data_IF_221081751100
#
_entry.id   IF_221081751100
#
_cell.length_a   1.000
_cell.length_b   1.000
_cell.length_c   1.000
_cell.angle_alpha   90.00
_cell.angle_beta   90.00
_cell.angle_gamma   90.00
#
_symmetry.space_group_name_H-M   'P 1'
#
loop_
_entity.id
_entity.type
_entity.pdbx_description
1 polymer ?
#
# COMPACT_ATOMS: atom_id res chain seq x y z
N UNK A 1 0.29 -39.54 26.95
CA UNK A 1 0.29 -38.27 26.24
C UNK A 1 0.97 -37.33 26.72
N UNK A 2 1.70 -37.25 25.24
CA UNK A 2 3.10 -36.50 25.23
C UNK A 2 2.56 -34.57 25.06
N UNK A 3 2.57 -33.80 25.97
CA UNK A 3 1.93 -32.18 25.35
C UNK A 3 3.66 -31.81 24.60
N UNK A 4 2.86 -30.74 23.83
CA UNK A 4 3.84 -30.43 23.14
C UNK A 4 4.64 -29.62 24.20
N UNK A 5 6.13 -29.34 23.53
CA UNK A 5 7.17 -28.62 24.67
C UNK A 5 6.32 -26.77 23.84
N UNK A 6 6.64 -25.90 25.29
CA UNK A 6 5.86 -24.63 25.30
C UNK A 6 6.41 -24.16 24.30
N UNK A 7 7.54 -24.38 23.89
CA UNK A 7 7.93 -23.24 22.45
C UNK A 7 7.13 -23.63 21.00
N UNK A 8 6.58 -24.64 21.27
CA UNK A 8 5.74 -25.29 19.88
C UNK A 8 4.39 -24.86 19.76
N UNK A 9 4.27 -24.67 20.93
CA UNK A 9 2.65 -23.65 21.31
C UNK A 9 2.55 -22.49 21.30
N UNK A 10 3.64 -21.58 21.58
CA UNK A 10 3.94 -20.57 21.52
C UNK A 10 3.79 -20.26 19.74
N UNK A 11 4.86 -21.03 19.14
CA UNK A 11 5.31 -20.69 17.54
C UNK A 11 3.95 -20.78 16.56
N UNK A 12 2.91 -21.59 16.99
CA UNK A 12 1.73 -22.05 16.42
C UNK A 12 0.61 -21.02 17.39
N UNK A 13 0.97 -20.49 18.19
CA UNK A 13 -0.37 -19.45 18.53
C UNK A 13 -0.01 -18.20 17.51
N UNK A 14 1.76 -17.91 17.40
CA UNK A 14 2.03 -16.86 16.88
C UNK A 14 1.97 -16.95 15.03
N UNK A 15 1.81 -17.90 14.84
CA UNK A 15 1.26 -18.56 13.07
C UNK A 15 -0.04 -17.31 12.65
N UNK A 16 -0.67 -18.32 13.73
CA UNK A 16 -2.31 -18.14 13.40
C UNK A 16 -2.69 -16.92 13.58
N UNK A 17 -2.16 -16.11 14.95
CA UNK A 17 -2.48 -14.70 14.89
C UNK A 17 -1.84 -13.56 13.88
N UNK A 18 -0.60 -13.78 13.07
CA UNK A 18 -0.38 -13.47 11.89
C UNK A 18 -1.12 -13.95 10.69
N UNK A 19 -1.69 -15.19 10.90
CA UNK A 19 -2.63 -15.39 9.51
C UNK A 19 -3.44 -14.56 9.80
N UNK A 20 -4.64 -14.70 10.79
CA UNK A 20 -5.70 -13.57 10.87
C UNK A 20 -5.41 -12.43 10.68
N UNK A 21 -4.39 -11.67 11.35
CA UNK A 21 -4.25 -10.59 10.61
C UNK A 21 -3.89 -9.60 9.29
N UNK A 22 -3.17 -11.18 8.32
CA UNK A 22 -3.36 -11.10 7.16
C UNK A 22 -4.60 -11.06 6.79
N UNK A 23 -5.42 -12.36 7.04
CA UNK A 23 -6.66 -12.17 6.57
C UNK A 23 -7.56 -10.78 6.66
N UNK A 24 -7.63 -10.39 8.08
CA UNK A 24 -8.25 -8.79 8.13
C UNK A 24 -7.95 -7.76 7.66
N UNK A 25 -6.72 -7.87 7.18
CA UNK A 25 -5.90 -7.00 6.22
C UNK A 25 -6.64 -6.73 4.77
N UNK A 26 -6.61 -8.40 4.13
CA UNK A 26 -6.91 -8.97 2.59
C UNK A 26 -8.23 -8.49 2.85
N UNK A 27 -9.30 -8.62 4.13
CA UNK A 27 -10.23 -8.24 3.47
C UNK A 27 -11.14 -6.65 3.62
N UNK A 28 -9.93 -5.93 4.58
CA UNK A 28 -10.38 -4.82 4.67
C UNK A 28 -9.71 -3.93 3.31
N UNK A 29 -8.54 -4.84 2.45
CA UNK A 29 -8.25 -4.14 1.06
C UNK A 29 -9.72 -4.81 -0.14
N UNK A 30 -10.01 -5.96 0.09
CA UNK A 30 -11.19 -6.39 -1.20
C UNK A 30 -12.49 -5.42 -0.53
N UNK A 31 -12.63 -5.01 0.52
CA UNK A 31 -14.09 -3.96 0.78
C UNK A 31 -13.75 -2.82 0.42
N UNK A 32 -12.47 -1.88 0.35
CA UNK A 32 -12.24 -0.50 0.48
C UNK A 32 -12.48 -0.15 -1.40
N UNK A 33 -13.65 1.07 -0.80
CA UNK A 33 -13.47 2.02 -2.10
C UNK A 33 -12.77 2.68 -3.19
N UNK A 34 -11.50 2.99 -1.72
CA UNK A 34 -10.56 4.41 -2.06
C UNK A 34 -9.43 3.70 -2.93
N UNK A 35 -9.09 4.24 -3.69
CA UNK A 35 -7.40 3.56 -4.78
C UNK A 35 -6.15 4.04 -3.11
N UNK A 36 -5.08 3.45 -2.97
CA UNK A 36 -4.43 3.15 -2.27
C UNK A 36 -3.18 2.65 -2.16
N UNK A 37 -2.19 3.31 -2.16
CA UNK A 37 -0.87 2.91 -2.18
C UNK A 37 -0.33 2.65 -0.94
N UNK A 38 1.03 1.14 -1.45
CA UNK A 38 1.52 1.25 0.31
C UNK A 38 3.00 1.37 -0.37
N UNK A 39 3.75 1.85 -0.11
CA UNK A 39 5.21 2.02 -0.51
C UNK A 39 6.83 2.14 0.50
N UNK A 40 7.34 1.84 0.20
CA UNK A 40 8.36 1.62 1.54
C UNK A 40 9.04 3.07 1.35
N UNK A 41 9.99 2.91 2.42
CA UNK A 41 11.02 4.35 2.68
C UNK A 41 12.18 4.10 1.17
N UNK A 42 12.30 2.93 0.70
CA UNK A 42 12.80 3.36 -0.30
C UNK A 42 12.11 3.71 -1.89
N UNK A 43 10.92 4.11 -2.07
CA UNK A 43 10.46 4.21 -2.77
C UNK A 43 9.69 2.83 -3.68
N UNK A 44 9.66 1.65 -3.02
CA UNK A 44 9.21 0.41 -3.69
C UNK A 44 7.94 0.01 -3.16
N UNK A 45 6.94 -0.45 -3.93
CA UNK A 45 5.45 -0.73 -3.94
C UNK A 45 5.66 -1.78 -3.34
N UNK A 46 4.82 -1.57 -1.94
CA UNK A 46 4.57 -2.97 -1.35
C UNK A 46 3.02 -3.80 -1.64
N UNK A 47 2.14 -3.09 -1.82
CA UNK A 47 0.57 -3.03 -1.90
C UNK A 47 -0.30 -1.67 -2.41
N UNK A 48 -1.40 -2.50 -3.22
CA UNK A 48 -1.90 -1.37 -3.10
C UNK A 48 -3.68 -2.15 -3.54
N UNK A 49 -4.50 -1.62 -3.14
CA UNK A 49 -5.63 -2.00 -3.09
C UNK A 49 -6.44 -2.13 -4.38
N UNK A 50 -7.78 -2.87 -4.38
CA UNK A 50 -8.18 -3.36 -5.73
C UNK A 50 -8.65 -2.02 -6.78
N UNK A 51 -9.06 -1.08 -5.88
CA UNK A 51 -9.37 0.22 -6.66
C UNK A 51 -8.55 0.91 -7.51
N UNK A 52 -7.08 0.83 -6.50
CA UNK A 52 -5.74 1.56 -6.62
C UNK A 52 -4.96 1.11 -8.07
N UNK A 53 -5.50 -0.42 -8.12
CA UNK A 53 -5.14 -1.43 -9.59
C UNK A 53 -5.96 -0.82 -10.49
N UNK A 54 -7.19 -0.05 -10.69
CA UNK A 54 -7.87 0.45 -11.90
C UNK A 54 -7.45 1.69 -12.09
N UNK A 55 -7.18 2.65 -10.94
CA UNK A 55 -7.03 3.97 -11.24
C UNK A 55 -5.72 4.28 -11.69
N UNK A 56 -4.79 3.36 -11.09
CA UNK A 56 -3.39 3.16 -12.23
C UNK A 56 -2.67 2.42 -12.83
N UNK A 57 -3.87 1.94 -13.20
CA UNK A 57 -3.18 0.44 -14.51
C UNK A 57 -2.12 -0.30 -13.90
N UNK A 58 -2.33 -0.91 -12.30
CA UNK A 58 -1.20 -1.55 -11.70
C UNK A 58 -1.52 -3.14 -12.04
N UNK A 59 -0.61 -3.86 -12.20
CA UNK A 59 -0.66 -5.32 -12.07
C UNK A 59 0.10 -5.76 -10.38
N UNK A 60 -0.05 -7.19 -10.06
CA UNK A 60 0.33 -7.84 -9.53
C UNK A 60 1.97 -7.91 -9.83
N UNK A 61 2.54 -7.75 -10.75
CA UNK A 61 3.88 -7.86 -11.62
C UNK A 61 4.31 -6.59 -10.69
N UNK A 62 3.91 -5.58 -10.46
CA UNK A 62 3.92 -4.44 -10.13
C UNK A 62 4.07 -3.85 -8.66
N UNK A 63 4.25 -5.12 -8.03
CA UNK A 63 4.75 -5.33 -6.33
C UNK A 63 6.28 -5.72 -6.44
N UNK A 64 6.87 -4.89 -5.48
CA UNK A 64 7.85 -5.06 -5.19
C UNK A 64 8.93 -4.24 -6.41
N UNK A 65 8.30 -3.09 -7.59
CA UNK A 65 9.19 -2.18 -7.99
C UNK A 65 9.38 -1.03 -7.83
N UNK A 66 9.91 -0.33 -8.44
CA UNK A 66 10.38 1.26 -7.94
C UNK A 66 9.09 1.95 -8.32
N UNK A 67 8.62 2.92 -7.72
CA UNK A 67 7.25 3.87 -8.39
C UNK A 67 7.70 4.16 -9.57
N UNK A 68 9.16 5.15 -9.69
CA UNK A 68 9.63 5.33 -10.72
C UNK A 68 9.36 4.72 -12.41
N UNK A 69 9.34 3.33 -12.01
CA UNK A 69 9.22 1.97 -12.91
C UNK A 69 7.91 2.06 -13.37
N UNK A 70 7.08 2.64 -12.52
CA UNK A 70 5.12 2.57 -12.75
C UNK A 70 4.62 3.79 -13.49
N UNK A 71 5.43 4.85 -12.65
CA UNK A 71 4.99 6.34 -13.33
C UNK A 71 4.35 6.92 -14.67
N UNK A 72 4.60 5.78 -15.28
CA UNK A 72 3.94 6.04 -16.70
C UNK A 72 2.16 6.17 -16.56
N UNK A 73 1.91 4.76 -15.25
CA UNK A 73 0.03 4.71 -14.96
C UNK A 73 -0.39 5.82 -14.22
N UNK A 74 0.68 6.57 -13.73
CA UNK A 74 0.03 7.60 -12.80
C UNK A 74 -0.27 9.24 -13.13
N UNK A 75 -2.21 9.25 -13.69
CA UNK A 75 -2.16 11.07 -14.57
C UNK A 75 -1.65 11.68 -13.23
N UNK A 76 -1.30 11.74 -11.97
CA UNK A 76 -1.02 13.08 -11.21
C UNK A 76 0.39 12.84 -11.17
N UNK A 77 0.84 14.15 -11.84
CA UNK A 77 2.11 14.52 -12.22
C UNK A 77 3.24 14.41 -11.26
N UNK A 78 2.80 15.13 -9.34
CA UNK A 78 3.62 15.33 -8.78
C UNK A 78 3.26 14.38 -7.70
N UNK A 79 2.84 13.35 -8.14
CA UNK A 79 2.68 11.91 -7.24
C UNK A 79 3.66 11.69 -6.17
N UNK A 80 4.62 11.50 -7.01
CA UNK A 80 6.03 10.81 -7.13
C UNK A 80 7.09 11.53 -5.77
N UNK A 81 7.02 12.81 -6.41
CA UNK A 81 7.24 13.95 -5.68
C UNK A 81 6.69 14.12 -4.36
N UNK A 82 5.66 13.95 -4.00
CA UNK A 82 4.83 14.25 -2.93
C UNK A 82 5.26 13.15 -2.13
N UNK A 83 5.02 11.72 -2.61
CA UNK A 83 5.67 10.52 -1.65
C UNK A 83 6.68 10.77 -1.14
N UNK A 84 7.90 10.93 -2.18
CA UNK A 84 9.62 11.60 -1.40
C UNK A 84 9.37 12.63 -0.70
N UNK A 85 8.97 13.48 -0.90
CA UNK A 85 8.76 14.78 0.38
C UNK A 85 8.14 13.99 1.56
N UNK A 86 6.86 13.35 1.53
CA UNK A 86 6.65 12.92 2.79
C UNK A 86 7.88 11.93 3.35
N UNK A 87 8.11 10.76 2.55
CA UNK A 87 9.18 10.08 3.47
C UNK A 87 10.57 10.47 4.03
N UNK A 88 11.19 11.67 3.21
CA UNK A 88 11.84 12.71 3.69
C UNK A 88 11.59 13.44 4.87
N UNK A 89 10.50 14.52 5.08
CA UNK A 89 10.06 14.89 5.86
C UNK A 89 9.19 14.08 7.35
N UNK A 90 8.49 12.93 7.09
CA UNK A 90 8.12 12.36 7.81
C UNK A 90 6.22 13.18 8.19
N UNK A 91 6.05 14.14 7.65
CA UNK A 91 4.69 14.73 7.45
C UNK A 91 3.91 14.31 6.92
N UNK A 92 2.26 14.09 7.16
CA UNK A 92 1.70 13.93 6.43
C UNK A 92 0.98 15.14 5.16
N UNK A 93 0.83 14.81 3.61
CA UNK A 93 0.73 15.60 3.14
C UNK A 93 -0.82 15.72 2.49
N UNK A 94 -1.41 16.94 2.42
CA UNK A 94 -2.73 16.99 1.96
C UNK A 94 -3.59 17.90 1.24
N UNK A 95 -3.58 17.48 -0.05
CA UNK A 95 -3.47 18.36 -1.44
C UNK A 95 -4.81 18.20 -2.41
N UNK A 96 -5.46 18.91 -3.18
CA UNK A 96 -5.86 18.69 -4.01
C UNK A 96 -5.36 18.64 -5.05
N UNK A 97 -5.35 18.01 -6.47
CA UNK A 97 -4.52 17.11 -7.55
C UNK A 97 -5.68 17.23 -8.44
N UNK A 98 -5.26 18.04 -9.91
CA UNK A 98 -5.84 17.87 -10.93
C UNK A 98 -4.71 16.57 -11.67
N UNK A 99 -5.76 16.09 -12.38
CA UNK A 99 -5.11 14.38 -13.16
C UNK A 99 -4.93 14.98 -14.93
N UNK A 100 -4.30 14.36 -15.36
CA UNK A 100 -3.96 14.75 -17.22
C UNK A 100 -5.14 14.32 -17.62
N UNK A 101 -6.40 13.63 -17.36
CA UNK A 101 -7.65 14.10 -18.06
C UNK A 101 -8.42 14.85 -17.41
N UNK A 102 -8.25 16.43 -16.33
CA UNK A 102 -8.56 17.21 -15.91
C UNK A 102 -9.66 16.84 -14.60
N UNK A 103 -9.66 15.59 -14.17
CA UNK A 103 -10.62 15.74 -12.92
C UNK A 103 -9.80 15.86 -11.92
N UNK A 104 -11.40 16.42 -10.69
CA UNK A 104 -10.04 16.77 -9.64
C UNK A 104 -10.40 15.40 -8.41
N UNK A 105 -9.57 15.68 -7.76
CA UNK A 105 -9.24 14.36 -6.83
C UNK A 105 -8.54 15.21 -5.52
N UNK A 106 -9.22 14.38 -3.88
CA UNK A 106 -8.00 14.83 -2.46
C UNK A 106 -7.21 14.13 -2.59
N UNK A 107 -5.90 14.57 -2.56
CA UNK A 107 -5.10 13.61 -2.29
C UNK A 107 -4.27 13.40 -0.90
N UNK A 108 -3.87 12.16 0.03
CA UNK A 108 -3.30 12.43 1.15
C UNK A 108 -2.13 10.97 1.03
N UNK A 109 -1.77 11.24 1.81
CA UNK A 109 -0.51 10.82 1.56
C UNK A 109 0.06 10.34 3.07
N UNK A 110 0.53 9.99 3.68
CA UNK A 110 0.73 9.64 5.50
C UNK A 110 1.87 8.77 5.01
N UNK A 111 2.78 8.96 6.44
CA UNK A 111 4.48 8.33 6.27
C UNK A 111 4.26 7.15 6.79
#
# INVERSE_FOLDING_TARGET
MIFPPTSELIDEYKSENDYKKNQDLENYFANTIIPQLFIDGNLILKKFTPPAMRQFSLTDEDINRDIHEVKENFRFPTLIENIEEVIQIGNRLEKEVQTTDGKWYQMNILP
#
